data_IF_537959707061
#
_entry.id   IF_537959707061
#
_cell.length_a   1.000
_cell.length_b   1.000
_cell.length_c   1.000
_cell.angle_alpha   90.00
_cell.angle_beta   90.00
_cell.angle_gamma   90.00
#
_symmetry.space_group_name_H-M   'P 1'
#
loop_
_entity.id
_entity.type
_entity.pdbx_description
1 polymer ?
#
# COMPACT_ATOMS: atom_id res chain seq x y z
N UNK A 1 23.18 20.45 -0.05
CA UNK A 1 22.59 20.14 -1.05
C UNK A 1 21.43 18.79 -0.33
N UNK A 2 20.16 19.16 -1.02
CA UNK A 2 18.97 18.23 -0.48
C UNK A 2 19.46 16.88 -0.36
N UNK A 3 19.41 16.16 0.80
CA UNK A 3 19.47 14.98 1.14
C UNK A 3 18.77 13.89 0.18
N UNK A 4 19.33 12.45 -0.26
CA UNK A 4 18.94 11.65 -1.21
C UNK A 4 17.86 11.21 -1.46
N UNK A 5 16.41 11.02 -1.52
CA UNK A 5 15.31 10.42 -1.08
C UNK A 5 15.62 8.94 -1.95
N UNK A 6 14.98 7.84 -1.25
CA UNK A 6 15.05 6.62 -1.68
C UNK A 6 13.73 5.89 -1.56
N UNK A 7 13.20 5.37 -2.18
CA UNK A 7 11.92 4.43 -2.41
C UNK A 7 11.88 2.90 -1.96
N UNK A 8 12.23 2.96 -0.85
CA UNK A 8 12.08 1.07 -0.80
C UNK A 8 10.99 0.21 -1.06
N UNK A 9 10.60 0.44 -2.04
CA UNK A 9 9.69 -0.35 -2.45
C UNK A 9 9.65 -0.13 -4.20
N UNK A 10 9.11 -1.47 -5.06
CA UNK A 10 9.49 -2.28 -5.91
C UNK A 10 7.62 -1.76 -7.08
N UNK A 11 6.83 -0.72 -5.77
CA UNK A 11 5.57 -0.75 -6.73
C UNK A 11 5.47 0.50 -7.77
N UNK A 12 5.18 -0.06 -8.59
CA UNK A 12 5.32 1.60 -10.05
C UNK A 12 3.74 2.33 -9.64
N UNK A 13 3.07 1.68 -8.58
CA UNK A 13 1.99 2.83 -8.62
C UNK A 13 2.33 3.91 -7.41
N UNK A 14 3.06 3.21 -7.02
CA UNK A 14 3.90 4.36 -5.92
C UNK A 14 4.95 5.46 -6.37
N UNK A 15 5.78 4.00 -7.23
CA UNK A 15 6.94 4.95 -8.43
C UNK A 15 6.04 6.28 -8.76
N UNK A 16 5.24 5.99 -9.20
CA UNK A 16 4.10 6.79 -10.30
C UNK A 16 3.56 8.20 -9.67
N UNK A 17 2.84 7.68 -8.16
CA UNK A 17 2.71 9.24 -7.62
C UNK A 17 3.97 10.12 -7.00
N UNK A 18 5.16 9.79 -6.93
CA UNK A 18 6.06 10.15 -5.94
C UNK A 18 6.60 11.29 -7.46
N UNK A 19 6.84 10.04 -8.77
CA UNK A 19 6.96 11.35 -9.71
C UNK A 19 6.36 12.26 -10.06
N UNK A 20 5.04 11.54 -10.49
CA UNK A 20 3.95 12.87 -10.76
C UNK A 20 3.66 13.96 -9.37
N UNK A 21 4.47 13.77 -8.40
CA UNK A 21 4.26 14.71 -7.55
C UNK A 21 5.56 15.82 -7.51
N UNK A 22 6.49 15.82 -8.82
CA UNK A 22 7.89 16.56 -9.18
C UNK A 22 9.17 15.73 -7.86
N UNK A 23 8.57 14.84 -7.11
CA UNK A 23 10.14 14.00 -6.39
C UNK A 23 10.83 13.51 -6.92
N UNK A 24 12.21 13.92 -7.17
CA UNK A 24 13.59 13.01 -7.33
C UNK A 24 14.02 12.02 -6.57
N UNK A 25 14.02 10.65 -6.89
CA UNK A 25 14.41 9.66 -5.91
C UNK A 25 14.62 8.34 -6.42
N UNK A 26 15.77 7.61 -5.76
CA UNK A 26 15.87 6.09 -5.85
C UNK A 26 15.03 5.07 -5.84
N UNK A 27 15.33 3.75 -6.66
CA UNK A 27 14.36 2.87 -5.93
C UNK A 27 15.31 1.71 -5.69
N UNK A 28 15.07 1.25 -4.61
CA UNK A 28 15.79 -0.45 -3.67
C UNK A 28 14.41 -0.86 -3.51
N UNK A 29 14.77 -2.05 -3.73
CA UNK A 29 14.28 -3.18 -3.41
C UNK A 29 14.55 -3.31 -1.92
N UNK A 30 13.72 -3.48 -0.71
CA UNK A 30 13.95 -3.69 0.78
C UNK A 30 14.54 -5.51 0.88
N UNK A 31 13.86 -6.01 -0.05
CA UNK A 31 13.81 -8.09 0.17
C UNK A 31 13.53 -8.20 1.15
N UNK A 32 12.40 -8.00 1.73
CA UNK A 32 11.75 -8.25 3.42
C UNK A 32 10.76 -10.18 2.83
N UNK A 33 11.48 -10.90 4.07
CA UNK A 33 9.80 -11.89 4.06
C UNK A 33 8.99 -11.26 4.88
N UNK A 34 7.93 -10.49 4.25
CA UNK A 34 6.57 -9.86 4.55
C UNK A 34 5.47 -11.17 4.94
N UNK A 35 5.33 -12.00 4.71
CA UNK A 35 4.88 -13.10 4.96
C UNK A 35 5.36 -13.88 6.31
N UNK A 36 6.28 -13.82 6.84
CA UNK A 36 6.79 -14.47 8.06
C UNK A 36 6.30 -13.48 9.19
N UNK A 37 6.60 -12.07 9.01
CA UNK A 37 6.64 -11.44 9.77
C UNK A 37 4.73 -10.68 9.97
N UNK A 38 3.90 -11.14 8.99
CA UNK A 38 2.84 -10.52 8.74
C UNK A 38 2.28 -11.98 10.05
N UNK A 39 2.73 -13.00 9.68
CA UNK A 39 2.37 -14.22 10.23
C UNK A 39 2.60 -13.97 11.99
N UNK A 40 3.52 -13.86 12.33
CA UNK A 40 4.13 -13.69 13.68
C UNK A 40 3.60 -12.54 14.55
N UNK A 41 2.86 -11.56 13.92
CA UNK A 41 2.46 -10.21 14.34
C UNK A 41 1.05 -10.88 14.51
N UNK A 42 0.14 -11.53 13.62
CA UNK A 42 -1.09 -12.05 13.83
C UNK A 42 -1.15 -13.42 15.23
N UNK A 43 -0.24 -13.88 15.15
CA UNK A 43 -0.49 -14.91 15.91
C UNK A 43 -0.01 -14.27 17.55
N UNK A 44 0.43 -12.94 17.50
CA UNK A 44 0.58 -11.85 18.71
C UNK A 44 -0.72 -11.10 18.83
N UNK A 45 -1.78 -11.04 17.95
CA UNK A 45 -3.11 -10.60 18.09
C UNK A 45 -3.16 -9.08 17.43
N UNK A 46 -1.81 -8.89 16.97
CA UNK A 46 -1.57 -7.08 16.41
C UNK A 46 -2.88 -7.03 15.55
N UNK A 47 -2.67 -5.60 15.31
CA UNK A 47 -3.94 -5.19 15.19
C UNK A 47 -3.37 -5.11 13.04
N UNK A 48 -4.46 -4.69 12.07
CA UNK A 48 -3.90 -4.17 10.75
C UNK A 48 -3.39 -3.34 10.72
N UNK A 49 -3.39 -2.48 11.52
CA UNK A 49 -2.98 -0.92 11.65
C UNK A 49 -1.32 -1.17 12.00
N UNK A 50 -1.50 -2.24 13.41
CA UNK A 50 0.31 -2.12 13.73
C UNK A 50 0.63 -2.93 12.27
N UNK A 51 0.54 -3.86 12.10
CA UNK A 51 1.08 -5.04 10.93
C UNK A 51 1.57 -4.24 9.62
N UNK A 52 0.69 -3.21 9.11
CA UNK A 52 1.12 -2.26 7.87
C UNK A 52 2.06 -1.45 8.13
N UNK A 53 1.94 -0.73 9.57
CA UNK A 53 3.46 -0.09 10.06
C UNK A 53 4.53 -0.65 9.82
N UNK A 54 4.32 -1.78 11.19
CA UNK A 54 5.58 -2.93 10.78
C UNK A 54 6.15 -3.10 9.75
N UNK A 55 5.78 -3.18 8.85
CA UNK A 55 5.92 -3.61 7.54
C UNK A 55 6.64 -2.89 7.08
N UNK A 56 5.76 -1.33 6.94
CA UNK A 56 6.63 -0.18 6.25
C UNK A 56 7.78 0.11 6.69
N UNK A 57 8.26 0.17 7.86
CA UNK A 57 8.90 0.28 9.02
C UNK A 57 10.26 -0.89 8.50
N UNK A 58 10.43 -1.90 8.46
CA UNK A 58 10.78 -3.03 8.31
C UNK A 58 11.64 -3.24 6.80
N UNK A 59 10.68 -2.54 5.61
CA UNK A 59 11.00 -2.00 4.63
C UNK A 59 12.38 -1.02 4.23
N UNK A 60 12.22 0.58 5.01
CA UNK A 60 12.80 1.40 5.40
C UNK A 60 13.66 1.19 6.04
N UNK A 61 14.24 0.72 7.01
CA UNK A 61 14.98 0.69 7.89
C UNK A 61 15.84 -0.36 7.67
N UNK A 62 15.59 -1.63 7.11
CA UNK A 62 16.51 -2.33 6.07
C UNK A 62 17.24 -1.61 4.88
N UNK A 63 16.82 -0.97 4.40
CA UNK A 63 17.70 0.07 3.32
C UNK A 63 17.87 1.37 3.97
N UNK A 64 18.10 2.13 4.79
CA UNK A 64 18.02 3.03 5.35
C UNK A 64 19.80 3.00 6.46
N UNK A 65 19.75 1.58 6.95
CA UNK A 65 20.64 1.12 7.50
C UNK A 65 22.13 0.89 6.61
N UNK A 66 22.37 0.66 5.45
CA UNK A 66 22.77 0.61 4.39
C UNK A 66 23.11 1.79 3.33
N UNK A 67 22.11 3.00 3.58
CA UNK A 67 22.32 4.29 3.12
C UNK A 67 21.89 5.46 4.29
N UNK A 68 22.80 5.50 4.94
CA UNK A 68 22.68 6.55 6.47
C UNK A 68 22.72 7.90 5.97
N UNK A 69 23.18 8.18 4.77
CA UNK A 69 22.88 9.56 4.29
C UNK A 69 21.66 10.02 3.35
N UNK A 70 21.12 8.80 3.12
CA UNK A 70 19.40 9.36 2.56
C UNK A 70 18.40 9.17 3.30
N UNK A 71 17.16 9.70 2.75
CA UNK A 71 15.99 9.91 3.97
C UNK A 71 15.71 8.18 2.52
N UNK A 72 14.85 7.67 3.40
CA UNK A 72 14.40 6.45 2.86
C UNK A 72 12.71 6.27 3.30
N UNK A 73 11.75 5.89 2.09
CA UNK A 73 10.45 5.76 2.41
C UNK A 73 10.08 4.60 2.68
N UNK A 74 9.93 3.62 3.30
CA UNK A 74 9.11 2.58 3.31
C UNK A 74 7.64 2.51 3.49
N UNK A 75 6.55 1.79 2.48
CA UNK A 75 5.40 1.88 2.50
C UNK A 75 4.90 0.51 2.69
N UNK A 76 3.56 0.08 3.13
CA UNK A 76 2.89 -1.42 3.01
C UNK A 76 1.75 -0.97 2.95
N UNK A 77 0.65 -1.67 2.41
CA UNK A 77 -0.84 -2.15 2.51
C UNK A 77 -1.33 -3.34 2.55
N UNK A 78 -2.37 -3.02 3.84
CA UNK A 78 -3.35 -4.32 4.10
C UNK A 78 -4.67 -3.94 3.79
N UNK A 79 -5.17 -5.07 3.16
CA UNK A 79 -6.92 -5.26 3.43
C UNK A 79 -7.41 -5.97 4.28
N UNK A 80 -8.14 -4.85 5.19
CA UNK A 80 -9.31 -5.51 6.55
C UNK A 80 -10.49 -5.94 5.71
N UNK A 81 -10.88 -7.43 5.51
CA UNK A 81 -12.37 -7.59 5.75
C UNK A 81 -12.95 -8.12 6.99
N UNK A 82 -13.51 -7.22 7.74
CA UNK A 82 -14.45 -7.62 8.81
C UNK A 82 -13.06 -8.60 9.72
N UNK A 83 -11.96 -7.76 10.06
CA UNK A 83 -11.10 -8.18 10.73
C UNK A 83 -10.04 -9.68 10.29
N UNK A 84 -10.58 -10.05 9.24
CA UNK A 84 -9.63 -11.04 8.86
C UNK A 84 -8.89 -10.04 7.18
N UNK A 85 -7.17 -10.52 7.61
CA UNK A 85 -6.82 -9.68 6.66
C UNK A 85 -6.47 -10.66 5.05
N UNK A 86 -6.72 -9.73 3.74
CA UNK A 86 -6.50 -10.45 2.88
C UNK A 86 -5.64 -10.36 2.36
N UNK A 87 -4.58 -11.16 1.33
CA UNK A 87 -3.75 -10.97 0.60
C UNK A 87 -3.75 -11.39 -0.57
N UNK A 88 -2.40 -10.70 -1.25
CA UNK A 88 -2.60 -10.79 -3.05
C UNK A 88 -3.26 -12.70 -3.29
N UNK A 89 -3.52 -11.92 -4.56
CA UNK A 89 -4.35 -13.62 -4.67
C UNK A 89 -2.91 -14.22 -5.78
N UNK A 90 -2.29 -15.17 -5.58
CA UNK A 90 -2.10 -16.27 -6.26
C UNK A 90 -2.44 -16.58 -7.83
N UNK A 91 -3.74 -16.69 -7.84
CA UNK A 91 -4.60 -17.45 -8.62
C UNK A 91 -5.74 -16.35 -9.27
N UNK A 92 -6.58 -16.62 -10.62
CA UNK A 92 -7.78 -16.37 -10.95
C UNK A 92 -8.62 -16.58 -9.97
N UNK A 93 -8.76 -18.07 -9.30
CA UNK A 93 -9.93 -18.26 -8.29
C UNK A 93 -9.55 -17.72 -6.82
N UNK A 94 -8.79 -17.88 -6.50
CA UNK A 94 -8.63 -17.13 -5.24
C UNK A 94 -9.13 -15.62 -5.76
N UNK A 95 -8.52 -15.04 -6.39
CA UNK A 95 -9.19 -13.35 -6.83
C UNK A 95 -10.60 -13.51 -7.17
N UNK A 96 -11.36 -14.35 -7.66
CA UNK A 96 -12.62 -14.76 -7.49
C UNK A 96 -13.47 -14.85 -5.87
N UNK A 97 -12.55 -15.64 -5.54
CA UNK A 97 -12.79 -16.11 -4.09
C UNK A 97 -12.95 -14.67 -3.38
N UNK A 98 -11.71 -13.95 -3.16
CA UNK A 98 -11.31 -12.90 -2.57
C UNK A 98 -12.71 -11.80 -3.00
N UNK A 99 -12.98 -11.09 -4.08
CA UNK A 99 -13.76 -10.76 -4.68
C UNK A 99 -15.59 -11.33 -4.68
N UNK A 100 -15.78 -11.93 -4.94
CA UNK A 100 -16.95 -12.50 -3.98
C UNK A 100 -17.23 -12.39 -2.33
N UNK A 101 -15.92 -12.14 -1.94
CA UNK A 101 -16.27 -12.28 0.02
C UNK A 101 -16.93 -11.18 -0.36
N UNK A 102 -16.08 -9.73 -0.90
CA UNK A 102 -16.17 -8.31 -0.91
C UNK A 102 -17.31 -8.10 -1.19
N UNK A 103 -18.10 -8.66 -2.33
CA UNK A 103 -19.06 -8.38 -2.74
C UNK A 103 -20.43 -8.00 -2.02
N UNK A 104 -20.82 -6.56 -1.92
CA UNK A 104 -22.17 -5.51 -1.66
C UNK A 104 -21.34 -5.66 -0.40
N UNK A 105 -20.49 -5.29 0.37
CA UNK A 105 -19.74 -5.18 1.92
C UNK A 105 -18.70 -4.09 1.53
N UNK A 106 -18.48 -3.99 2.83
CA UNK A 106 -17.48 -3.11 3.11
C UNK A 106 -16.26 -3.40 3.96
N UNK A 107 -14.93 -3.33 3.64
CA UNK A 107 -13.77 -3.32 3.86
C UNK A 107 -12.90 -2.31 4.26
N UNK A 108 -11.71 -2.34 4.70
CA UNK A 108 -10.99 -1.01 4.98
C UNK A 108 -9.77 -1.77 4.34
N UNK A 109 -8.87 -0.66 3.37
CA UNK A 109 -7.75 -0.44 3.02
C UNK A 109 -7.29 0.55 3.93
N UNK A 110 -5.52 0.05 4.40
CA UNK A 110 -4.54 0.63 5.64
C UNK A 110 -3.38 0.33 4.49
N UNK A 111 -3.22 2.12 4.79
CA UNK A 111 -1.72 2.21 3.96
C UNK A 111 -0.50 3.32 4.44
N UNK A 112 0.65 2.26 4.94
CA UNK A 112 1.63 2.93 6.11
C UNK A 112 2.91 3.59 5.28
N UNK A 113 2.87 4.64 5.40
CA UNK A 113 4.27 5.15 5.01
C UNK A 113 5.03 5.49 6.20
N UNK A 114 6.42 4.74 6.14
CA UNK A 114 7.65 5.42 7.00
C UNK A 114 8.47 6.28 6.68
N UNK A 115 9.51 7.27 7.32
CA UNK A 115 10.88 7.57 6.36
C UNK A 115 11.83 7.32 7.77
N UNK A 116 12.83 6.85 7.19
CA UNK A 116 13.66 6.45 7.97
C UNK A 116 15.44 7.12 7.69
N UNK A 117 16.29 7.32 8.31
CA UNK A 117 17.18 8.04 8.19
C UNK A 117 18.14 7.32 9.56
N UNK A 118 19.13 6.63 9.14
CA UNK A 118 20.39 5.72 9.23
C UNK A 118 20.18 4.98 10.25
N UNK A 119 18.97 4.27 9.57
CA UNK A 119 18.53 3.03 9.89
C UNK A 119 17.41 3.20 11.09
N UNK A 120 17.02 4.40 11.61
CA UNK A 120 15.90 5.00 12.57
C UNK A 120 14.97 5.23 11.78
N UNK A 121 13.48 4.75 12.15
CA UNK A 121 12.16 5.45 11.77
C UNK A 121 12.01 7.32 12.68
N UNK A 122 11.72 8.13 11.80
CA UNK A 122 11.89 9.52 11.67
C UNK A 122 10.79 10.17 11.87
N UNK A 123 9.56 9.21 10.98
CA UNK A 123 8.30 9.78 10.79
C UNK A 123 7.31 8.82 10.08
N UNK A 124 6.42 8.49 10.67
CA UNK A 124 5.26 7.47 10.52
C UNK A 124 3.60 7.76 9.74
N UNK A 125 3.21 7.54 9.10
CA UNK A 125 1.69 7.29 8.98
C UNK A 125 1.03 6.43 8.19
N UNK A 126 0.06 6.06 9.10
CA UNK A 126 -1.04 4.65 8.61
C UNK A 126 -2.35 5.82 8.06
N UNK A 127 -2.24 5.79 6.91
CA UNK A 127 -4.03 6.38 6.10
C UNK A 127 -4.90 4.99 6.38
N UNK A 128 -6.08 5.29 6.47
CA UNK A 128 -7.19 4.39 6.22
C UNK A 128 -8.43 5.46 5.68
N UNK A 129 -8.66 3.74 4.20
CA UNK A 129 -9.64 4.11 3.35
C UNK A 129 -10.68 3.16 3.40
N UNK A 130 -12.47 3.38 3.54
CA UNK A 130 -13.06 2.78 3.65
C UNK A 130 -13.73 2.17 2.11
N UNK A 131 -14.10 1.23 1.82
CA UNK A 131 -14.21 0.92 0.34
C UNK A 131 -16.15 0.21 0.60
N UNK A 132 -16.41 0.25 0.20
CA UNK A 132 -17.67 -0.26 -0.07
C UNK A 132 -18.25 -0.96 -2.56
N UNK A 133 -17.99 -1.99 -1.76
CA UNK A 133 -18.36 -2.58 -3.02
C UNK A 133 -19.97 -3.00 -3.73
N UNK A 134 -19.87 -2.66 -4.64
CA UNK A 134 -21.39 -2.88 -5.48
C UNK A 134 -21.89 -4.85 -4.83
N UNK A 135 -22.84 -5.05 -5.20
CA UNK A 135 -23.41 -6.15 -5.47
C UNK A 135 -23.37 -6.64 -7.20
N UNK A 136 -22.38 -6.88 -7.74
CA UNK A 136 -22.48 -7.22 -9.07
C UNK A 136 -22.52 -8.91 -9.07
N UNK A 137 -22.80 -8.93 -10.49
CA UNK A 137 -23.09 -10.27 -10.99
C UNK A 137 -22.15 -11.19 -10.96
N UNK A 138 -21.93 -12.09 -10.83
CA UNK A 138 -20.99 -13.51 -11.48
C UNK A 138 -20.36 -13.22 -12.78
N UNK A 139 -21.29 -13.26 -13.44
CA UNK A 139 -20.51 -12.60 -15.27
C UNK A 139 -20.07 -11.41 -15.14
N UNK A 140 -20.25 -10.72 -14.61
CA UNK A 140 -19.37 -9.28 -14.35
C UNK A 140 -18.38 -9.45 -13.56
N UNK A 141 -17.97 -9.95 -12.57
CA UNK A 141 -16.97 -10.64 -11.88
C UNK A 141 -16.43 -11.59 -12.73
N UNK A 142 -16.26 -12.54 -13.35
CA UNK A 142 -15.59 -13.37 -14.46
C UNK A 142 -15.04 -12.82 -15.20
N UNK A 143 -15.81 -11.90 -15.87
CA UNK A 143 -15.22 -11.18 -17.18
C UNK A 143 -14.53 -9.82 -17.10
N UNK A 144 -14.23 -9.52 -15.78
CA UNK A 144 -13.82 -8.62 -15.03
C UNK A 144 -12.06 -8.99 -14.15
N UNK A 145 -12.14 -10.18 -14.02
CA UNK A 145 -11.29 -11.24 -13.42
C UNK A 145 -10.13 -11.44 -14.97
N UNK A 146 -10.69 -11.98 -15.84
CA UNK A 146 -10.47 -12.60 -17.30
C UNK A 146 -9.57 -11.18 -17.86
N UNK A 147 -10.66 -10.01 -17.99
CA UNK A 147 -9.78 -8.94 -18.59
C UNK A 147 -8.37 -8.49 -17.78
N UNK A 148 -8.26 -8.06 -16.54
CA UNK A 148 -7.81 -7.46 -15.72
C UNK A 148 -6.62 -8.04 -14.58
N UNK A 149 -6.41 -9.94 -15.19
CA UNK A 149 -5.57 -10.97 -14.31
C UNK A 149 -4.06 -10.31 -14.00
N UNK A 150 -3.93 -9.87 -15.48
CA UNK A 150 -2.07 -9.27 -15.10
C UNK A 150 -1.83 -8.08 -14.44
N UNK A 151 -2.73 -7.88 -14.51
CA UNK A 151 -2.86 -5.96 -13.46
C UNK A 151 -2.79 -6.53 -12.05
N UNK A 152 -4.59 -6.94 -11.81
CA UNK A 152 -4.91 -6.99 -10.43
C UNK A 152 -3.59 -7.79 -9.28
N UNK A 153 -3.44 -8.94 -9.85
CA UNK A 153 -3.05 -9.59 -9.28
C UNK A 153 -1.26 -9.42 -8.57
N UNK A 154 -1.04 -8.53 -8.84
CA UNK A 154 -0.05 -7.68 -8.17
C UNK A 154 -0.89 -6.69 -6.37
N UNK A 155 -2.14 -6.75 -6.92
CA UNK A 155 -2.62 -5.30 -5.46
C UNK A 155 -3.39 -6.54 -4.47
N UNK A 156 -3.55 -6.06 -3.56
CA UNK A 156 -4.24 -7.02 -2.63
C UNK A 156 -5.91 -6.17 -2.46
N UNK A 157 -6.92 -7.46 -2.54
CA UNK A 157 -8.16 -7.37 -2.82
C UNK A 157 -8.46 -7.65 -4.04
N UNK A 158 -7.25 -8.01 -5.01
CA UNK A 158 -7.62 -8.10 -6.92
C UNK A 158 -8.51 -6.82 -7.44
N UNK A 159 -8.32 -5.63 -6.99
CA UNK A 159 -8.91 -4.76 -7.70
C UNK A 159 -7.89 -3.17 -7.57
N UNK A 160 -7.95 -2.38 -8.34
CA UNK A 160 -7.44 -0.81 -8.60
C UNK A 160 -8.16 0.23 -9.16
N UNK A 161 -8.18 1.04 -8.09
CA UNK A 161 -9.12 1.88 -8.75
C UNK A 161 -8.78 3.19 -9.86
N UNK A 162 -7.65 2.95 -10.04
CA UNK A 162 -7.18 3.71 -11.33
C UNK A 162 -7.25 3.14 -12.58
N UNK A 163 -7.91 2.00 -12.44
CA UNK A 163 -7.94 0.88 -13.66
C UNK A 163 -9.95 0.84 -13.66
N UNK A 164 -10.16 -0.31 -14.51
CA UNK A 164 -11.34 -1.10 -14.37
C UNK A 164 -12.44 -1.63 -13.11
N UNK A 165 -10.69 -1.98 -12.43
CA UNK A 165 -11.65 -2.06 -10.40
C UNK A 165 -12.09 -1.11 -9.64
N UNK A 166 -12.30 0.42 -10.27
CA UNK A 166 -13.33 1.44 -10.07
C UNK A 166 -14.91 1.25 -9.99
N UNK A 167 -15.16 0.53 -10.90
CA UNK A 167 -16.29 0.11 -11.31
C UNK A 167 -17.24 -1.00 -10.08
N UNK A 168 -16.00 -1.87 -9.82
CA UNK A 168 -16.61 -2.56 -8.39
C UNK A 168 -17.36 -1.51 -7.30
N UNK A 169 -16.79 -0.68 -6.95
CA UNK A 169 -17.68 0.45 -5.63
C UNK A 169 -18.13 0.98 -6.05
N UNK A 170 -19.21 1.39 -5.15
CA UNK A 170 -20.03 2.21 -4.90
C UNK A 170 -20.09 3.58 -3.95
N UNK A 171 -18.94 3.05 -3.19
CA UNK A 171 -17.97 4.36 -2.24
C UNK A 171 -17.12 3.71 -1.77
N UNK A 172 -16.10 5.04 -1.73
CA UNK A 172 -14.91 5.05 -1.35
C UNK A 172 -14.90 6.04 -0.14
N UNK A 173 -14.94 6.27 1.35
CA UNK A 173 -14.64 7.35 1.60
C UNK A 173 -13.26 6.93 2.45
N UNK A 174 -12.26 8.44 2.20
CA UNK A 174 -10.67 8.77 2.92
C UNK A 174 -10.14 8.92 1.92
N UNK A 175 -8.84 9.07 1.49
CA UNK A 175 -7.76 10.01 0.92
C UNK A 175 -7.47 9.02 -0.39
N UNK A 176 -7.71 9.14 -1.47
CA UNK A 176 -7.50 8.36 -3.08
C UNK A 176 -6.10 7.99 -3.23
N UNK A 177 -4.90 8.44 -2.67
CA UNK A 177 -3.61 8.48 -2.91
C UNK A 177 -3.23 7.33 -1.58
N UNK A 178 -4.10 6.95 -0.74
CA UNK A 178 -4.01 6.29 0.21
C UNK A 178 -4.71 5.08 -0.20
N UNK A 179 -5.78 4.81 -1.39
CA UNK A 179 -6.03 3.78 -1.79
C UNK A 179 -5.03 3.22 -2.93
N UNK A 180 -4.12 3.99 -3.49
CA UNK A 180 -3.11 4.10 -4.42
C UNK A 180 -1.66 3.20 -3.54
N UNK A 181 -1.85 2.99 -2.04
CA UNK A 181 -1.00 2.65 -1.46
C UNK A 181 -0.16 3.51 -0.87
N UNK A 182 -0.48 4.56 -0.82
CA UNK A 182 1.00 5.68 -0.13
C UNK A 182 0.10 7.17 0.53
N UNK A 183 0.23 7.21 1.58
CA UNK A 183 -0.72 8.50 2.07
C UNK A 183 0.21 9.64 1.54
N UNK A 184 0.34 10.10 0.48
CA UNK A 184 1.16 10.97 0.05
C UNK A 184 0.91 12.53 0.29
N UNK A 185 -0.47 12.92 0.46
CA UNK A 185 -0.25 14.08 1.26
C UNK A 185 0.29 14.36 2.89
N UNK A 186 0.18 13.60 3.69
CA UNK A 186 1.09 13.33 4.57
C UNK A 186 2.51 12.99 4.75
N UNK A 187 2.88 12.44 3.72
CA UNK A 187 4.21 12.43 2.98
C UNK A 187 4.71 13.83 2.61
N UNK A 188 4.43 14.37 1.82
CA UNK A 188 4.21 15.54 1.34
C UNK A 188 4.24 16.76 2.08
N UNK A 189 3.56 16.65 3.31
CA UNK A 189 3.40 17.62 4.25
C UNK A 189 4.37 17.47 5.01
N UNK A 190 5.09 16.39 4.92
CA UNK A 190 6.50 16.13 6.35
C UNK A 190 7.92 16.57 5.70
N UNK A 191 8.02 16.22 4.19
CA UNK A 191 9.32 16.77 3.41
C UNK A 191 9.22 18.22 3.56
N UNK A 192 8.22 18.43 3.07
CA UNK A 192 7.47 20.68 3.18
C UNK A 192 8.44 21.05 4.40
N UNK A 193 7.81 20.57 5.44
CA UNK A 193 8.36 20.82 6.87
C UNK A 193 9.44 20.87 7.24
N UNK A 194 10.11 20.04 6.48
CA UNK A 194 11.46 19.56 6.67
C UNK A 194 12.23 20.36 6.04
N UNK A 195 12.01 20.84 4.80
CA UNK A 195 12.90 21.42 3.96
C UNK A 195 13.71 20.63 2.82
N UNK A 196 13.17 19.64 2.51
CA UNK A 196 13.56 18.39 2.07
C UNK A 196 13.09 18.55 0.69
N UNK A 197 11.89 19.05 0.42
CA UNK A 197 11.11 19.81 -0.73
C UNK A 197 10.65 21.32 -0.95
N UNK A 198 10.77 21.99 -1.76
CA UNK A 198 10.52 23.76 -2.10
C UNK A 198 9.08 23.47 -1.91
N UNK A 199 8.14 24.77 -1.48
CA UNK A 199 6.63 24.78 -1.41
C UNK A 199 6.11 26.16 -2.15
#
# INVERSE_FOLDING_TARGET
MPQPLILASTSDIRQTLLRNAGLDFDVVAARVDEETVRSSMLAEDASPRDITDALAELKATKVSAKRPDALVIGCDQVLNLQGRLLSKPATPQEARAQLGDMRGKRHDLLSAAVICEGGKAIWRHVGVVRMTMRSFSDAYLDGYIERNWESIRHSVGAYKLEEEGVRLFSRVEGDYFTVLGLPLLDLLSYLTLRGDIEQ
#
